data_IF_726342503001
#
_entry.id   IF_726342503001
#
_cell.length_a   1.000
_cell.length_b   1.000
_cell.length_c   1.000
_cell.angle_alpha   90.00
_cell.angle_beta   90.00
_cell.angle_gamma   90.00
#
_symmetry.space_group_name_H-M   'P 1'
#
loop_
_entity.id
_entity.type
_entity.pdbx_description
1 polymer ?
#
# COMPACT_ATOMS: atom_id res chain seq x y z
N UNK A 1 11.51 4.28 -27.24
CA UNK A 1 12.63 5.08 -25.93
C UNK A 1 11.41 6.21 -25.56
N UNK A 2 11.21 6.67 -24.43
CA UNK A 2 10.38 7.64 -24.57
C UNK A 2 11.73 8.77 -23.52
N UNK A 3 11.72 10.35 -24.40
CA UNK A 3 12.70 11.28 -23.40
C UNK A 3 11.87 11.66 -22.69
N UNK A 4 12.11 12.13 -21.45
CA UNK A 4 11.40 12.95 -20.21
C UNK A 4 11.91 13.58 -19.48
N UNK A 5 11.41 14.45 -18.42
CA UNK A 5 12.62 15.84 -17.63
C UNK A 5 11.89 15.05 -16.16
N UNK A 6 12.30 14.50 -15.31
CA UNK A 6 11.59 14.48 -13.71
C UNK A 6 13.05 15.04 -13.13
N UNK A 7 12.10 16.34 -12.11
CA UNK A 7 12.86 17.14 -11.18
C UNK A 7 14.16 18.10 -12.04
N UNK A 8 13.85 18.44 -13.51
CA UNK A 8 14.82 19.01 -13.72
C UNK A 8 16.14 18.40 -15.03
N UNK A 9 16.26 16.82 -14.70
CA UNK A 9 17.35 15.89 -15.08
C UNK A 9 16.22 15.45 -16.28
N UNK A 10 16.75 15.23 -17.57
CA UNK A 10 16.32 14.54 -18.94
C UNK A 10 16.71 13.25 -18.43
N UNK A 11 15.77 12.30 -18.87
CA UNK A 11 16.19 10.91 -18.98
C UNK A 11 15.10 10.21 -20.13
N UNK A 12 15.62 8.80 -20.37
CA UNK A 12 15.41 8.05 -21.13
C UNK A 12 15.07 6.61 -21.02
N UNK A 13 13.68 6.17 -20.77
CA UNK A 13 13.23 5.18 -20.86
C UNK A 13 12.52 4.18 -21.73
N UNK A 14 12.46 2.87 -21.51
CA UNK A 14 11.09 2.35 -22.38
C UNK A 14 10.29 2.76 -22.87
N UNK A 15 9.33 2.78 -23.36
CA UNK A 15 7.98 2.84 -23.26
C UNK A 15 7.07 2.13 -22.90
N UNK A 16 6.35 2.27 -22.50
CA UNK A 16 5.09 1.98 -21.26
C UNK A 16 6.07 1.70 -19.67
N UNK A 17 6.73 2.16 -19.36
CA UNK A 17 7.75 2.76 -18.25
C UNK A 17 6.87 3.54 -17.80
N UNK A 18 6.43 3.50 -16.37
CA UNK A 18 5.61 3.98 -15.51
C UNK A 18 6.60 5.31 -14.66
N UNK A 19 6.26 6.56 -14.64
CA UNK A 19 6.94 7.61 -14.09
C UNK A 19 6.92 7.11 -12.33
N UNK A 20 6.97 6.17 -12.05
CA UNK A 20 7.33 5.82 -10.36
C UNK A 20 8.58 4.93 -10.78
N UNK A 21 8.48 4.26 -11.64
CA UNK A 21 9.74 3.13 -12.16
C UNK A 21 10.86 4.17 -13.04
N UNK A 22 10.30 5.45 -13.76
CA UNK A 22 11.54 6.16 -14.35
C UNK A 22 12.08 6.43 -13.33
N UNK A 23 11.36 7.34 -12.23
CA UNK A 23 12.25 7.94 -10.74
C UNK A 23 12.98 7.14 -10.32
N UNK A 24 12.25 6.14 -10.13
CA UNK A 24 12.89 4.48 -9.44
C UNK A 24 14.35 4.61 -9.96
N UNK A 25 14.73 4.32 -11.39
CA UNK A 25 15.75 4.03 -12.05
C UNK A 25 16.97 5.48 -11.57
N UNK A 26 16.19 6.33 -11.74
CA UNK A 26 17.14 7.48 -11.24
C UNK A 26 17.03 7.66 -10.20
N UNK A 27 17.38 6.63 -9.03
CA UNK A 27 17.15 7.11 -7.48
C UNK A 27 16.49 8.05 -7.13
N UNK A 28 15.42 8.28 -7.65
CA UNK A 28 14.30 9.20 -6.93
C UNK A 28 13.21 8.39 -6.15
N UNK A 29 12.93 8.65 -4.81
CA UNK A 29 12.28 7.86 -3.86
C UNK A 29 10.81 8.47 -3.73
N UNK A 30 9.60 8.29 -4.57
CA UNK A 30 8.21 8.45 -4.97
C UNK A 30 7.88 7.64 -3.46
N UNK A 31 6.78 7.83 -2.04
CA UNK A 31 6.27 6.87 -1.81
C UNK A 31 5.00 6.65 -1.92
N UNK A 32 4.69 5.49 -1.67
CA UNK A 32 4.01 4.16 -2.06
C UNK A 32 3.25 3.62 -0.53
N UNK A 33 2.17 3.28 -1.27
CA UNK A 33 1.37 2.26 -0.47
C UNK A 33 0.65 1.17 -0.99
N UNK A 34 -0.26 1.48 -2.28
CA UNK A 34 -0.57 0.08 -3.13
C UNK A 34 0.37 0.31 -4.18
N UNK A 35 1.48 0.23 -4.87
CA UNK A 35 2.11 -0.03 -5.32
C UNK A 35 3.22 -1.52 -4.26
N UNK A 36 3.16 -2.58 -5.37
CA UNK A 36 4.64 -3.37 -5.18
C UNK A 36 4.74 -3.61 -6.65
N UNK A 37 6.66 -3.84 -6.58
CA UNK A 37 6.86 -4.85 -7.36
C UNK A 37 6.03 -6.26 -8.20
N UNK A 38 6.21 -6.46 -9.17
CA UNK A 38 5.42 -7.82 -9.52
C UNK A 38 4.13 -8.04 -9.45
N UNK A 39 3.15 -6.52 -9.05
CA UNK A 39 2.03 -6.60 -8.87
C UNK A 39 1.33 -5.77 -9.82
N UNK A 40 0.28 -6.05 -10.24
CA UNK A 40 -0.35 -5.06 -11.77
C UNK A 40 -0.51 -3.37 -11.10
N UNK A 41 -0.06 -3.02 -11.38
CA UNK A 41 -0.80 -1.12 -11.08
C UNK A 41 -2.20 -0.53 -10.44
N UNK A 42 -2.30 -0.13 -9.31
CA UNK A 42 -3.90 -0.20 -9.21
C UNK A 42 -3.87 1.47 -8.52
N UNK A 43 -3.01 2.39 -8.40
CA UNK A 43 -3.38 3.86 -8.18
C UNK A 43 -4.13 3.82 -7.08
N UNK A 44 -4.62 3.18 -6.21
CA UNK A 44 -6.11 3.56 -5.77
C UNK A 44 -5.50 4.19 -3.78
N UNK A 45 -4.51 4.39 -3.11
CA UNK A 45 -3.82 5.16 -2.20
C UNK A 45 -3.34 6.62 -2.06
N UNK A 46 -3.36 6.94 -4.04
CA UNK A 46 -2.85 8.02 -4.35
C UNK A 46 -1.67 8.83 -3.66
N UNK A 47 -0.88 7.93 -2.72
CA UNK A 47 0.29 8.76 -1.78
C UNK A 47 0.90 8.71 -2.97
N UNK A 48 1.42 8.03 -4.18
CA UNK A 48 2.37 8.77 -5.28
C UNK A 48 2.19 9.80 -6.36
N UNK A 49 1.15 10.60 -5.56
CA UNK A 49 1.36 11.51 -6.45
C UNK A 49 2.52 12.14 -7.12
N UNK A 50 2.60 12.83 -8.32
CA UNK A 50 3.13 13.36 -8.95
C UNK A 50 2.59 14.80 -9.51
N UNK A 51 3.61 16.06 -9.81
CA UNK A 51 2.89 17.05 -10.94
C UNK A 51 3.73 16.75 -12.23
N UNK A 52 2.60 16.94 -13.04
CA UNK A 52 2.96 16.66 -14.46
C UNK A 52 2.35 17.68 -14.98
N UNK A 53 3.30 18.65 -15.66
CA UNK A 53 3.60 19.81 -16.21
C UNK A 53 3.18 19.25 -18.35
N UNK A 54 2.18 19.58 -18.71
CA UNK A 54 1.89 19.54 -20.04
C UNK A 54 1.32 20.98 -20.69
N UNK A 55 1.70 21.56 -21.67
CA UNK A 55 1.46 23.05 -22.47
C UNK A 55 0.91 23.78 -21.38
N UNK A 56 1.82 24.16 -20.11
CA UNK A 56 1.71 25.12 -19.41
C UNK A 56 0.60 24.90 -18.12
N UNK A 57 0.28 24.18 -18.27
CA UNK A 57 -1.33 23.56 -17.30
C UNK A 57 0.03 22.42 -16.94
N UNK A 58 -0.82 22.56 -15.35
CA UNK A 58 -0.22 21.36 -14.48
C UNK A 58 -1.28 20.39 -13.93
N UNK A 59 -1.21 18.76 -13.44
CA UNK A 59 -1.85 18.14 -12.89
C UNK A 59 -1.19 17.26 -11.88
N UNK A 60 -1.64 16.73 -11.28
CA UNK A 60 -1.54 15.68 -9.85
C UNK A 60 -1.92 14.45 -10.62
N UNK A 61 -1.32 13.33 -10.68
CA UNK A 61 -1.14 12.24 -11.27
C UNK A 61 -0.49 11.00 -10.42
N UNK A 62 -0.96 9.75 -10.30
CA UNK A 62 -0.58 9.11 -9.71
C UNK A 62 0.75 8.00 -10.67
N UNK A 63 1.68 8.51 -10.12
CA UNK A 63 2.90 7.90 -10.81
C UNK A 63 3.00 6.64 -10.94
N UNK A 64 2.81 5.36 -10.00
CA UNK A 64 2.75 3.99 -10.17
C UNK A 64 1.89 3.66 -11.25
N UNK A 65 0.88 4.51 -11.98
CA UNK A 65 -0.19 4.49 -13.52
C UNK A 65 -0.04 5.16 -14.40
N UNK A 66 0.91 6.00 -14.34
CA UNK A 66 0.86 6.89 -14.97
C UNK A 66 2.46 6.81 -16.06
N UNK A 67 1.58 6.26 -17.47
CA UNK A 67 2.71 5.99 -18.14
C UNK A 67 3.69 7.23 -18.84
N UNK A 68 4.72 7.13 -19.16
CA UNK A 68 5.48 8.52 -19.21
C UNK A 68 5.45 8.37 -20.81
N UNK A 69 5.38 9.83 -21.03
CA UNK A 69 5.23 10.46 -22.40
C UNK A 69 6.41 11.37 -23.04
N UNK A 70 6.11 11.31 -24.59
CA UNK A 70 7.37 12.01 -25.07
C UNK A 70 7.52 13.64 -24.34
N UNK A 71 8.50 13.79 -24.33
CA UNK A 71 8.78 15.52 -23.43
C UNK A 71 8.10 16.01 -22.63
N UNK A 72 7.41 14.83 -21.58
CA UNK A 72 6.73 14.87 -20.31
C UNK A 72 7.66 15.23 -19.25
N UNK A 73 7.00 16.38 -18.97
CA UNK A 73 7.91 17.28 -17.74
C UNK A 73 6.94 16.98 -16.07
N UNK A 74 8.34 15.90 -15.17
CA UNK A 74 7.44 15.48 -13.80
C UNK A 74 7.94 16.07 -12.83
N UNK A 75 7.37 16.83 -12.13
CA UNK A 75 7.93 17.21 -10.28
C UNK A 75 7.42 16.32 -9.38
N UNK A 76 8.29 15.36 -8.99
CA UNK A 76 8.19 14.35 -7.73
C UNK A 76 7.60 15.15 -6.38
N UNK A 77 8.75 16.33 -6.29
CA UNK A 77 9.40 16.98 -4.86
C UNK A 77 8.39 18.40 -5.26
N UNK A 78 6.88 19.10 -6.03
CA UNK A 78 6.59 20.19 -5.98
C UNK A 78 5.80 20.20 -4.95
N UNK A 79 5.65 21.80 -4.57
CA UNK A 79 5.02 21.80 -3.31
C UNK A 79 3.24 21.43 -3.31
N UNK A 80 2.75 21.42 -5.25
CA UNK A 80 1.37 20.71 -5.20
C UNK A 80 0.93 19.73 -4.74
N UNK A 81 2.31 18.47 -4.96
CA UNK A 81 2.38 16.89 -4.73
C UNK A 81 2.41 17.15 -3.66
N UNK A 82 3.20 17.90 -2.99
CA UNK A 82 3.14 17.39 -1.15
C UNK A 82 2.38 18.08 -0.79
N UNK A 83 1.37 19.10 -0.92
CA UNK A 83 0.09 19.25 -0.22
C UNK A 83 -0.60 18.27 -0.19
N UNK A 84 -0.60 18.01 -1.90
CA UNK A 84 -1.92 16.85 -1.90
C UNK A 84 -1.86 15.32 -1.58
N UNK A 85 -0.46 15.00 -1.64
CA UNK A 85 0.13 13.69 -0.27
C UNK A 85 -0.32 13.71 1.31
N UNK A 86 0.40 15.22 1.92
CA UNK A 86 -0.47 15.38 2.81
C UNK A 86 -2.10 15.36 3.05
N UNK A 87 -2.70 15.60 2.65
CA UNK A 87 -4.17 15.66 2.78
C UNK A 87 -4.47 14.20 2.67
N UNK A 88 -3.73 13.28 1.25
CA UNK A 88 -4.22 11.70 1.14
C UNK A 88 -3.76 11.16 2.44
N UNK A 89 -2.60 11.25 2.91
CA UNK A 89 -1.71 10.35 4.42
C UNK A 89 -2.76 11.02 5.49
N UNK A 90 -3.49 12.33 5.66
CA UNK A 90 -4.39 12.41 7.04
C UNK A 90 -5.25 11.79 6.67
N UNK A 91 -5.90 11.71 5.66
CA UNK A 91 -7.26 10.71 5.07
C UNK A 91 -7.05 9.72 5.51
N UNK A 92 -5.85 8.76 5.08
CA UNK A 92 -5.48 7.17 5.19
C UNK A 92 -5.64 7.46 7.06
N UNK A 93 -4.90 8.14 7.28
CA UNK A 93 -4.54 7.60 9.04
C UNK A 93 -5.73 7.78 9.90
N UNK A 94 -6.83 8.95 9.25
CA UNK A 94 -8.36 8.97 9.55
C UNK A 94 -8.91 7.84 9.71
N UNK A 95 -8.78 7.17 8.43
CA UNK A 95 -9.30 5.21 8.23
C UNK A 95 -8.78 4.52 8.94
N UNK A 96 -7.34 4.47 9.37
CA UNK A 96 -6.39 3.64 9.91
C UNK A 96 -5.90 4.51 11.04
N UNK A 97 -6.14 4.99 11.77
CA UNK A 97 -5.29 5.64 12.73
C UNK A 97 -4.25 4.41 13.55
N UNK A 98 -4.68 3.66 13.86
CA UNK A 98 -3.31 2.24 14.54
C UNK A 98 -2.39 2.19 13.33
N UNK A 99 -2.43 2.20 12.39
CA UNK A 99 -1.23 1.69 11.60
C UNK A 99 0.05 2.57 11.55
N UNK A 100 1.18 1.95 11.68
CA UNK A 100 2.14 2.60 12.47
C UNK A 100 2.87 2.93 11.05
N UNK A 101 3.00 2.17 9.64
CA UNK A 101 2.90 3.06 8.35
C UNK A 101 2.66 4.17 8.81
N UNK A 102 1.63 4.57 8.48
CA UNK A 102 0.77 5.68 7.68
C UNK A 102 1.39 6.63 9.31
N UNK A 103 1.44 6.34 10.62
CA UNK A 103 1.86 7.49 11.59
C UNK A 103 3.38 7.87 10.98
N UNK A 104 4.16 6.69 10.59
CA UNK A 104 5.60 7.35 10.28
C UNK A 104 5.56 8.39 9.10
N UNK A 105 4.95 7.93 8.28
CA UNK A 105 5.07 8.33 7.20
C UNK A 105 3.99 9.92 7.10
N UNK A 106 3.13 10.35 8.31
CA UNK A 106 2.42 11.70 8.72
C UNK A 106 3.53 12.12 9.11
N UNK A 107 4.28 11.83 10.16
CA UNK A 107 5.38 12.03 11.25
C UNK A 107 6.26 12.65 9.85
N UNK A 108 6.79 12.11 8.85
CA UNK A 108 8.05 12.42 7.79
C UNK A 108 7.44 13.48 7.18
N UNK A 109 6.11 13.94 6.71
CA UNK A 109 5.40 14.77 5.91
C UNK A 109 5.05 15.88 7.40
N UNK A 110 5.24 15.87 8.32
CA UNK A 110 4.59 16.89 9.66
C UNK A 110 3.13 17.03 9.74
N UNK A 111 3.22 16.51 10.09
CA UNK A 111 0.90 16.33 10.03
C UNK A 111 1.23 15.55 11.47
N UNK A 112 0.76 16.55 12.18
CA UNK A 112 0.83 16.49 14.22
C UNK A 112 -0.84 16.37 14.31
N UNK A 113 -1.54 16.82 13.43
CA UNK A 113 -3.11 16.94 13.61
C UNK A 113 -4.03 16.13 12.37
N UNK A 114 -4.91 14.95 12.93
CA UNK A 114 -5.93 14.65 11.79
C UNK A 114 -6.92 15.80 11.82
N UNK A 115 -7.69 16.48 10.70
CA UNK A 115 -8.14 17.38 10.65
C UNK A 115 -9.84 16.39 10.56
N UNK A 116 -9.30 15.44 10.13
CA UNK A 116 -11.03 14.41 9.27
C UNK A 116 -11.64 13.00 10.69
N UNK A 117 -12.71 13.28 10.66
CA UNK A 117 -13.36 12.24 11.17
C UNK A 117 -12.80 11.13 11.52
N UNK A 118 -12.35 10.30 12.47
CA UNK A 118 -11.56 9.28 12.55
C UNK A 118 -12.46 8.06 12.68
N UNK A 119 -12.24 6.57 11.43
CA UNK A 119 -13.27 5.91 11.59
C UNK A 119 -12.79 4.80 11.86
N UNK A 120 -11.74 4.57 12.22
CA UNK A 120 -10.81 3.24 13.01
C UNK A 120 -11.90 1.78 12.16
N UNK A 121 -10.53 1.93 11.28
CA UNK A 121 -10.79 0.83 10.43
C UNK A 121 -9.43 -0.03 9.86
N UNK A 122 -9.39 -1.46 9.86
CA UNK A 122 -7.98 -2.02 9.99
C UNK A 122 -7.77 -1.95 8.14
N UNK A 123 -8.33 -1.27 7.31
CA UNK A 123 -8.40 -1.38 5.82
C UNK A 123 -8.24 0.19 5.07
N UNK A 124 -7.49 0.10 4.22
CA UNK A 124 -7.68 1.35 3.57
C UNK A 124 -7.91 1.18 1.93
N UNK A 125 -8.24 -0.16 1.70
CA UNK A 125 -8.77 -0.40 0.76
C UNK A 125 -7.56 -0.75 -0.38
N UNK A 126 -6.47 -0.58 -0.71
CA UNK A 126 -5.30 -0.29 -1.05
C UNK A 126 -5.33 -1.95 -2.45
N UNK A 127 -6.02 -2.52 -2.17
CA UNK A 127 -6.27 -3.78 -2.82
C UNK A 127 -4.54 -4.88 -2.96
N UNK A 128 -3.65 -4.67 -2.11
CA UNK A 128 -2.37 -5.54 -2.24
C UNK A 128 -3.04 -6.74 -2.06
N UNK A 129 -3.71 -7.14 -1.23
CA UNK A 129 -3.71 -8.50 -0.52
C UNK A 129 -4.75 -9.03 -1.86
N UNK A 130 -6.09 -8.40 -2.50
CA UNK A 130 -6.86 -9.12 -3.76
C UNK A 130 -5.79 -9.49 -5.05
N UNK A 131 -4.75 -8.47 -4.89
CA UNK A 131 -3.80 -8.51 -6.61
C UNK A 131 -2.89 -9.63 -5.72
N UNK A 132 -2.59 -10.03 -4.82
CA UNK A 132 -1.84 -10.81 -4.43
C UNK A 132 -2.10 -12.28 -4.36
N UNK A 133 -3.45 -12.50 -4.06
CA UNK A 133 -4.25 -13.29 -4.09
C UNK A 133 -4.53 -14.00 -5.52
N UNK A 134 -4.90 -13.18 -6.24
CA UNK A 134 -5.19 -12.82 -8.04
C UNK A 134 -4.09 -13.53 -8.75
N UNK A 135 -2.77 -13.09 -8.57
CA UNK A 135 -1.55 -12.68 -9.59
C UNK A 135 -0.89 -13.37 -8.91
N UNK A 136 -0.43 -13.70 -7.54
CA UNK A 136 0.62 -14.71 -7.70
C UNK A 136 0.26 -15.86 -6.67
N UNK A 137 -0.59 -15.80 -6.25
CA UNK A 137 -1.45 -16.96 -5.78
C UNK A 137 -2.01 -18.34 -6.81
N UNK A 138 -3.20 -17.13 -8.00
CA UNK A 138 -3.55 -17.80 -8.79
C UNK A 138 -5.21 -18.10 -7.98
N UNK A 139 -5.48 -18.18 -6.50
CA UNK A 139 -6.44 -18.57 -5.89
C UNK A 139 -7.32 -17.75 -5.83
N UNK A 140 -7.45 -16.19 -5.90
CA UNK A 140 -8.67 -15.15 -6.03
C UNK A 140 -9.50 -15.80 -5.04
N UNK A 141 -9.45 -15.98 -3.83
CA UNK A 141 -10.05 -16.80 -2.79
C UNK A 141 -10.75 -15.18 -1.92
N UNK A 142 -9.65 -14.10 -2.13
CA UNK A 142 -10.40 -12.75 -1.22
C UNK A 142 -10.46 -11.65 -2.01
N UNK A 143 -11.63 -11.17 -2.21
CA UNK A 143 -12.19 -9.59 -3.45
C UNK A 143 -12.56 -8.18 -2.79
N UNK A 144 -12.83 -7.47 -3.54
CA UNK A 144 -13.17 -6.64 -2.82
C UNK A 144 -15.16 -6.63 -2.93
N UNK A 145 -15.93 -6.50 -1.88
CA UNK A 145 -17.42 -7.06 -2.11
C UNK A 145 -18.13 -5.45 -1.40
N UNK A 146 -18.80 -5.23 -2.25
CA UNK A 146 -19.82 -4.16 -1.47
C UNK A 146 -19.27 -2.69 -2.10
N UNK A 147 -19.83 -1.53 -1.73
CA UNK A 147 -19.53 -0.87 -2.84
C UNK A 147 -19.74 0.65 -1.98
N UNK A 148 -19.25 2.06 -2.39
CA UNK A 148 -19.02 3.66 -1.73
C UNK A 148 -18.65 2.83 -0.40
N UNK A 149 -19.03 3.64 0.65
CA UNK A 149 -18.87 3.40 2.34
C UNK A 149 -18.59 1.90 3.14
N UNK A 150 -19.51 0.89 2.20
CA UNK A 150 -19.56 -0.45 2.61
C UNK A 150 -18.79 -1.15 1.67
N UNK A 151 -17.58 -0.67 1.03
CA UNK A 151 -16.75 -1.46 0.61
C UNK A 151 -16.09 -2.32 1.42
N UNK A 152 -15.63 -3.31 1.49
CA UNK A 152 -14.47 -3.96 1.92
C UNK A 152 -13.63 -5.31 1.13
N UNK A 153 -12.64 -5.82 2.18
CA UNK A 153 -12.01 -6.78 1.74
C UNK A 153 -12.37 -8.05 2.30
N UNK A 154 -13.37 -9.16 1.70
CA UNK A 154 -13.51 -10.75 2.10
C UNK A 154 -13.56 -11.38 0.96
N UNK A 155 -13.81 -12.56 1.52
CA UNK A 155 -14.16 -13.94 1.13
C UNK A 155 -15.18 -14.09 0.47
N UNK A 156 -15.66 -15.18 -0.48
CA UNK A 156 -16.64 -15.19 -1.05
C UNK A 156 -17.73 -15.66 0.22
N UNK A 157 -18.97 -14.81 0.31
CA UNK A 157 -20.23 -15.40 1.10
C UNK A 157 -19.95 -15.27 2.63
N UNK A 158 -18.33 -15.01 3.20
CA UNK A 158 -17.88 -14.62 3.90
C UNK A 158 -17.33 -16.30 4.78
N UNK A 159 -17.10 -17.26 3.49
CA UNK A 159 -16.76 -18.50 3.80
C UNK A 159 -14.93 -18.40 3.27
N UNK A 160 -14.27 -19.34 4.04
CA UNK A 160 -12.90 -19.55 3.19
C UNK A 160 -13.35 -20.59 1.69
N UNK A 161 -13.14 -20.02 0.54
CA UNK A 161 -13.35 -20.86 -0.06
C UNK A 161 -11.72 -22.13 -0.46
N UNK A 162 -12.06 -23.07 -1.44
CA UNK A 162 -11.32 -24.31 -1.43
C UNK A 162 -10.36 -24.10 -1.98
N UNK A 163 -10.60 -23.04 -2.95
CA UNK A 163 -8.82 -22.15 -3.61
C UNK A 163 -7.70 -21.29 -2.60
N UNK A 164 -8.54 -21.07 -1.52
CA UNK A 164 -7.62 -20.62 -0.55
C UNK A 164 -6.15 -21.53 0.02
N UNK A 165 -5.47 -21.18 -0.63
CA UNK A 165 -3.77 -21.94 0.30
C UNK A 165 -3.73 -21.55 1.56
N UNK A 166 -4.62 -20.90 2.17
CA UNK A 166 -4.17 -20.78 3.42
C UNK A 166 -2.51 -20.00 3.99
N UNK A 167 -2.22 -19.67 3.24
CA UNK A 167 -0.95 -19.12 3.21
C UNK A 167 -0.55 -17.67 3.74
N UNK A 168 -1.19 -17.32 4.37
CA UNK A 168 -0.72 -15.54 5.09
C UNK A 168 -0.63 -14.80 4.21
N UNK A 169 -0.17 -14.99 2.82
CA UNK A 169 0.37 -13.69 2.28
C UNK A 169 -0.62 -12.84 1.90
N UNK A 170 -1.48 -12.91 2.05
CA UNK A 170 -2.92 -11.24 2.01
C UNK A 170 -2.45 -9.98 3.33
N UNK A 171 -2.36 -11.25 4.22
CA UNK A 171 -1.89 -10.38 5.68
C UNK A 171 -0.18 -9.40 5.39
N UNK A 172 0.27 -10.65 4.97
CA UNK A 172 1.92 -10.14 4.73
C UNK A 172 2.38 -9.49 3.94
N UNK A 173 1.31 -9.23 3.18
CA UNK A 173 1.26 -7.87 1.84
C UNK A 173 0.94 -6.91 1.98
N UNK A 174 0.06 -6.59 3.43
CA UNK A 174 -0.79 -5.68 3.93
C UNK A 174 -0.15 -4.40 4.02
N UNK A 175 0.05 -2.96 3.75
CA UNK A 175 0.99 -2.11 4.46
C UNK A 175 0.48 -1.85 5.73
N UNK A 176 -0.64 -1.81 6.12
CA UNK A 176 -1.67 -1.31 7.42
C UNK A 176 -1.51 -2.46 8.46
N UNK A 177 -1.43 -3.75 8.19
CA UNK A 177 -0.91 -4.61 9.02
C UNK A 177 -0.02 -4.99 9.25
N UNK A 178 0.42 -4.20 10.54
CA UNK A 178 1.91 -4.08 10.97
C UNK A 178 1.66 -4.68 12.07
N UNK A 179 0.38 -6.14 12.27
CA UNK A 179 0.68 -6.09 13.98
C UNK A 179 1.83 -7.65 13.86
N UNK A 180 2.26 -7.36 15.25
CA UNK A 180 3.79 -8.11 15.87
C UNK A 180 3.17 -10.32 15.18
N UNK A 181 2.25 -10.38 14.90
CA UNK A 181 1.60 -11.56 14.56
C UNK A 181 0.47 -11.01 13.17
N UNK A 182 0.27 -12.39 12.58
CA UNK A 182 -0.37 -12.38 11.45
C UNK A 182 -1.84 -12.08 11.85
N UNK A 183 -2.00 -12.02 12.94
CA UNK A 183 -3.23 -12.64 13.46
C UNK A 183 -4.82 -11.84 13.63
N UNK A 184 -4.59 -11.05 13.08
CA UNK A 184 -5.69 -9.83 13.25
C UNK A 184 -6.60 -9.22 12.28
N UNK A 185 -6.87 -9.98 11.56
CA UNK A 185 -7.87 -9.56 10.04
C UNK A 185 -8.66 -10.84 9.67
N UNK A 186 -7.37 -11.72 8.82
CA UNK A 186 -7.93 -12.65 7.85
C UNK A 186 -7.80 -13.98 9.04
N UNK A 187 -7.32 -13.81 9.55
CA UNK A 187 -6.69 -14.74 10.29
C UNK A 187 -6.99 -14.72 11.70
N UNK A 188 -7.94 -14.09 12.11
CA UNK A 188 -8.62 -14.49 13.07
C UNK A 188 -9.01 -15.54 13.53
N UNK A 189 -9.95 -16.26 12.73
CA UNK A 189 -10.35 -17.73 13.21
C UNK A 189 -9.34 -18.09 13.11
N UNK A 190 -8.09 -18.39 12.78
CA UNK A 190 -7.01 -19.42 13.05
C UNK A 190 -5.55 -19.23 13.93
N UNK A 191 -6.05 -18.05 14.01
CA UNK A 191 -4.72 -17.27 15.82
C UNK A 191 -5.97 -16.40 16.33
N UNK A 192 -6.77 -16.04 16.38
CA UNK A 192 -7.72 -15.28 17.81
C UNK A 192 -7.55 -15.66 18.77
N UNK A 193 -6.49 -16.31 19.46
CA UNK A 193 -5.67 -17.03 20.46
C UNK A 193 -4.26 -15.70 20.74
N UNK A 194 -3.92 -15.10 19.50
CA UNK A 194 -2.80 -14.64 19.61
C UNK A 194 -3.27 -13.01 20.04
N UNK A 195 -4.42 -12.78 19.77
CA UNK A 195 -4.21 -11.35 20.61
C UNK A 195 -4.82 -11.01 21.89
N UNK A 196 -4.95 -12.48 22.37
CA UNK A 196 -5.16 -12.68 24.01
C UNK A 196 -3.95 -13.75 24.85
N UNK A 197 -2.88 -13.01 24.40
CA UNK A 197 -1.73 -13.89 25.04
C UNK A 197 -1.36 -15.18 25.08
N UNK A 198 -2.20 -15.99 23.96
CA UNK A 198 -2.03 -17.47 23.73
C UNK A 198 -0.06 -17.75 23.70
N UNK A 199 0.28 -18.43 24.34
CA UNK A 199 1.87 -18.68 24.15
C UNK A 199 2.06 -18.93 22.89
N UNK A 200 3.40 -18.36 21.88
CA UNK A 200 3.91 -18.51 20.82
C UNK A 200 3.64 -19.63 20.47
N UNK A 201 4.33 -20.38 21.53
CA UNK A 201 4.47 -21.92 20.88
C UNK A 201 3.27 -22.52 20.94
N UNK A 202 1.96 -22.29 21.18
CA UNK A 202 0.40 -22.87 21.17
C UNK A 202 0.04 -22.58 19.60
N UNK A 203 0.53 -21.63 18.69
CA UNK A 203 0.46 -20.89 17.78
C UNK A 203 0.78 -21.82 16.56
N UNK A 204 -0.40 -22.57 15.79
CA UNK A 204 0.88 -23.07 14.39
C UNK A 204 1.03 -22.26 13.55
N UNK A 205 0.85 -21.07 13.81
CA UNK A 205 0.93 -19.72 12.26
C UNK A 205 2.11 -19.69 13.32
N UNK A 206 2.36 -19.60 14.17
CA UNK A 206 3.49 -18.49 15.07
C UNK A 206 4.83 -19.26 14.98
N UNK A 207 4.94 -20.89 14.93
CA UNK A 207 6.18 -21.84 15.34
C UNK A 207 7.13 -21.21 14.18
N UNK A 208 6.80 -20.67 12.96
CA UNK A 208 7.61 -19.56 11.95
C UNK A 208 7.99 -18.68 12.43
N UNK A 209 7.00 -17.98 12.83
CA UNK A 209 7.68 -16.37 12.92
C UNK A 209 8.55 -15.87 14.58
N UNK A 210 8.90 -16.72 15.69
CA UNK A 210 9.57 -16.90 16.52
C UNK A 210 11.24 -16.48 15.71
N UNK A 211 11.33 -16.67 14.49
CA UNK A 211 12.82 -16.53 14.22
C UNK A 211 12.91 -15.33 12.99
N UNK A 212 11.57 -14.87 12.13
CA UNK A 212 11.48 -13.58 11.81
C UNK A 212 11.14 -12.81 12.65
N UNK A 213 10.90 -12.56 13.84
CA UNK A 213 10.55 -11.31 14.81
C UNK A 213 11.89 -10.90 15.88
N UNK A 214 11.97 -9.62 15.82
CA UNK A 214 13.03 -8.92 16.64
C UNK A 214 12.38 -8.61 17.48
N UNK A 215 13.95 -8.34 18.55
CA UNK A 215 13.42 -8.25 20.56
C UNK A 215 12.74 -7.34 20.34
N UNK A 216 11.64 -6.64 19.85
CA UNK A 216 10.41 -5.54 19.86
C UNK A 216 8.94 -5.66 19.27
N UNK A 217 8.76 -7.19 18.81
CA UNK A 217 7.76 -7.78 18.18
C UNK A 217 7.31 -7.15 16.65
N UNK A 218 9.04 -6.51 16.26
CA UNK A 218 8.83 -6.12 14.88
C UNK A 218 9.33 -7.07 13.68
N UNK A 219 8.93 -7.60 12.67
CA UNK A 219 9.32 -7.91 11.51
C UNK A 219 10.52 -7.17 11.10
N UNK A 220 11.94 -8.02 11.06
CA UNK A 220 13.04 -7.68 10.34
C UNK A 220 13.11 -7.69 9.26
N UNK A 221 12.92 -6.64 7.76
CA UNK A 221 12.82 -7.46 6.71
C UNK A 221 14.61 -6.31 6.47
#
# INVERSE_FOLDING_TARGET
MVELTIDGVRTRVPEGTTALEAATEMGITIPTLCYVPGLSPYGACRVCLVEVVKGGRSSLEASCTLPVEEGQVILTNSEKANKARKVVIELLLSTCPSSKTLQDMASRMGINKIRFKVKNRDCILCGRCVRYCKEQMKSGGIGFVGRGTSRRVATPFGVTPEECRNCGGCEWICPVCERACLADSLVNGLCGGCQNVAPVETCPVCTGCSESVGPQGHRVY
#
